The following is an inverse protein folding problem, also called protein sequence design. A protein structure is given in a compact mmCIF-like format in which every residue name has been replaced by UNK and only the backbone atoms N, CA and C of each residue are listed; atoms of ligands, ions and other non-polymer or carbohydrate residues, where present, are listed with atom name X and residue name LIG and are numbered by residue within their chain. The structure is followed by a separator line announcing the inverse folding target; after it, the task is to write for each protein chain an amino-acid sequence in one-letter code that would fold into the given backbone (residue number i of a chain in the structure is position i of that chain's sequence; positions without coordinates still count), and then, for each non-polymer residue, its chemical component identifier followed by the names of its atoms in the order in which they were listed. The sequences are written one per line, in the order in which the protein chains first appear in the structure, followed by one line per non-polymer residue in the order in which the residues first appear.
data_IF_996833086243
#
_entry.id   IF_996833086243
#
_cell.length_a   1.000
_cell.length_b   1.000
_cell.length_c   1.000
_cell.angle_alpha   90.00
_cell.angle_beta   90.00
_cell.angle_gamma   90.00
#
_symmetry.space_group_name_H-M   'P 1'
#
loop_
_entity.id
_entity.type
_entity.pdbx_description
1 polymer ?
#
# COMPACT_ATOMS: atom_id res chain seq x y z
N UNK A 1 -21.64 21.69 -11.67
CA UNK A 1 -21.38 20.38 -11.45
C UNK A 1 -20.70 19.88 -9.78
N UNK A 2 -19.31 20.53 -9.54
CA UNK A 2 -18.93 20.29 -8.15
C UNK A 2 -19.78 20.45 -7.07
N UNK A 3 -21.03 21.95 -7.49
CA UNK A 3 -21.82 22.48 -6.51
C UNK A 3 -23.09 20.98 -6.27
N UNK A 4 -23.33 20.25 -7.02
CA UNK A 4 -24.35 19.05 -7.26
C UNK A 4 -23.39 17.63 -6.05
N UNK A 5 -22.01 17.44 -6.59
CA UNK A 5 -21.45 16.72 -5.19
C UNK A 5 -21.24 17.72 -3.89
N UNK A 6 -21.36 18.73 -3.53
CA UNK A 6 -21.72 19.40 -2.03
C UNK A 6 -22.93 19.23 -2.04
N UNK A 7 -24.12 19.58 -2.65
CA UNK A 7 -25.40 19.39 -2.27
C UNK A 7 -26.10 18.15 -1.87
N UNK A 8 -25.70 16.76 -2.59
CA UNK A 8 -26.03 15.78 -2.56
C UNK A 8 -25.08 14.76 -1.19
N UNK A 9 -24.41 15.76 -0.58
CA UNK A 9 -23.02 15.31 0.57
C UNK A 9 -24.48 14.59 1.60
N UNK A 10 -25.57 14.74 1.96
CA UNK A 10 -26.09 14.23 2.81
C UNK A 10 -27.10 12.83 2.65
N UNK A 11 -26.13 12.39 1.99
CA UNK A 11 -26.64 10.52 1.55
C UNK A 11 -25.22 10.21 0.78
N UNK A 12 -24.27 10.48 0.19
CA UNK A 12 -23.45 10.14 0.06
C UNK A 12 -22.08 9.30 0.30
N UNK A 13 -21.55 8.57 0.45
CA UNK A 13 -20.55 8.01 0.70
C UNK A 13 -19.24 8.66 0.38
N UNK A 14 -18.95 9.88 -0.49
CA UNK A 14 -18.30 10.64 -0.79
C UNK A 14 -17.14 11.29 0.14
N UNK A 15 -16.72 11.07 0.82
CA UNK A 15 -15.37 11.74 1.79
C UNK A 15 -14.58 12.98 1.16
N UNK A 16 -14.37 14.10 0.55
CA UNK A 16 -13.70 15.10 0.66
C UNK A 16 -13.33 14.96 -1.10
N UNK A 17 -14.35 15.50 -2.14
CA UNK A 17 -14.04 15.35 -3.18
C UNK A 17 -12.99 16.19 -3.45
N UNK A 18 -12.36 17.71 -3.03
CA UNK A 18 -11.41 18.43 -3.70
C UNK A 18 -10.03 17.02 -3.40
N UNK A 19 -10.11 16.35 -2.18
CA UNK A 19 -8.88 15.48 -1.72
C UNK A 19 -8.54 14.47 -2.92
N UNK A 20 -9.75 13.84 -3.50
CA UNK A 20 -10.06 12.69 -4.46
C UNK A 20 -9.35 13.52 -5.38
N UNK A 21 -9.82 15.24 -6.13
CA UNK A 21 -9.12 15.48 -7.41
C UNK A 21 -7.67 15.85 -7.32
N UNK A 22 -7.36 16.52 -6.00
CA UNK A 22 -6.19 17.02 -5.99
C UNK A 22 -4.80 16.24 -5.61
N UNK A 23 -5.48 14.94 -4.59
CA UNK A 23 -4.26 14.38 -3.56
C UNK A 23 -4.44 12.95 -4.44
N UNK A 24 -5.42 12.17 -4.59
CA UNK A 24 -5.58 10.56 -5.24
C UNK A 24 -5.29 10.71 -6.93
N UNK A 25 -5.69 11.87 -7.62
CA UNK A 25 -5.35 11.78 -9.09
C UNK A 25 -4.09 11.60 -9.12
N UNK A 26 -2.94 12.91 -8.77
CA UNK A 26 -1.93 12.52 -7.93
C UNK A 26 -1.02 11.58 -8.12
N UNK A 27 -1.56 10.58 -7.14
CA UNK A 27 -1.11 9.66 -6.65
C UNK A 27 -0.77 8.76 -7.48
N UNK A 28 -2.11 8.20 -8.02
CA UNK A 28 -2.16 7.37 -9.21
C UNK A 28 -1.16 8.01 -9.97
N UNK A 29 -1.33 8.70 -10.80
CA UNK A 29 -0.48 9.26 -12.20
C UNK A 29 0.76 8.53 -11.53
N UNK A 30 1.53 9.30 -10.26
CA UNK A 30 2.61 9.42 -10.26
C UNK A 30 2.99 7.55 -10.06
N UNK A 31 1.98 7.05 -9.43
CA UNK A 31 2.27 5.60 -8.71
C UNK A 31 2.19 4.51 -10.29
N UNK A 32 1.28 5.39 -10.98
CA UNK A 32 0.90 3.94 -12.53
C UNK A 32 2.39 4.39 -13.42
N UNK A 33 2.97 5.31 -13.51
CA UNK A 33 3.98 5.77 -14.02
C UNK A 33 5.17 4.74 -13.32
N UNK A 34 5.58 4.87 -11.97
CA UNK A 34 6.42 4.77 -11.43
C UNK A 34 6.38 2.88 -11.59
N UNK A 35 5.36 2.50 -11.53
CA UNK A 35 5.01 0.64 -11.50
C UNK A 35 5.60 0.57 -13.03
N UNK A 36 5.18 1.43 -13.70
CA UNK A 36 5.64 1.21 -15.02
C UNK A 36 7.34 0.92 -15.69
N UNK A 37 7.54 2.06 -15.06
CA UNK A 37 9.26 2.13 -15.26
C UNK A 37 9.93 0.83 -14.33
N UNK A 38 9.19 0.47 -13.28
CA UNK A 38 9.69 -0.49 -12.45
C UNK A 38 9.60 -1.69 -13.13
N UNK A 39 8.33 -2.11 -13.24
CA UNK A 39 8.10 -2.87 -14.61
C UNK A 39 8.89 -3.67 -16.02
N UNK A 40 9.32 -2.26 -16.32
CA UNK A 40 9.78 -2.32 -17.43
C UNK A 40 11.36 -2.31 -16.93
N UNK A 41 12.37 -1.88 -15.91
CA UNK A 41 13.63 -2.06 -15.61
C UNK A 41 13.89 -3.62 -15.07
N UNK A 42 12.60 -4.14 -14.34
CA UNK A 42 12.69 -5.74 -14.65
C UNK A 42 12.97 -6.61 -15.00
N UNK A 43 11.53 -6.56 -16.26
CA UNK A 43 11.68 -7.14 -17.48
C UNK A 43 13.10 -7.52 -17.96
N UNK A 44 13.36 -5.96 -18.86
CA UNK A 44 14.99 -5.89 -19.17
C UNK A 44 15.97 -6.72 -18.70
N UNK A 45 16.00 -6.01 -17.32
CA UNK A 45 16.86 -6.92 -15.88
C UNK A 45 17.16 -8.36 -15.93
N UNK A 46 15.96 -8.74 -15.77
CA UNK A 46 15.82 -10.52 -15.74
C UNK A 46 16.07 -11.73 -17.19
N UNK A 47 15.68 -10.46 -18.42
CA UNK A 47 16.03 -10.87 -19.71
C UNK A 47 17.60 -10.84 -19.82
N UNK A 48 17.95 -10.17 -19.41
CA UNK A 48 19.14 -9.70 -19.37
C UNK A 48 20.46 -10.68 -18.88
N UNK A 49 20.15 -10.36 -17.48
CA UNK A 49 21.09 -10.86 -16.29
C UNK A 49 20.53 -12.79 -16.24
N UNK A 50 19.08 -13.37 -16.58
CA UNK A 50 19.16 -14.73 -16.22
C UNK A 50 20.25 -15.26 -17.47
N UNK A 51 20.07 -14.63 -18.77
CA UNK A 51 20.66 -15.37 -19.63
C UNK A 51 22.68 -15.78 -19.47
N UNK A 52 23.10 -14.65 -18.75
CA UNK A 52 24.16 -14.67 -18.26
C UNK A 52 24.51 -15.58 -17.61
N UNK A 53 23.40 -15.87 -16.08
CA UNK A 53 23.52 -16.74 -14.86
C UNK A 53 23.48 -18.03 -15.56
N UNK A 54 22.48 -18.41 -16.35
CA UNK A 54 22.23 -19.40 -17.28
C UNK A 54 23.53 -20.17 -17.64
N UNK A 55 23.96 -19.35 -18.55
CA UNK A 55 25.15 -19.88 -18.95
C UNK A 55 26.38 -19.95 -18.02
N UNK A 56 26.36 -19.35 -16.76
CA UNK A 56 27.32 -19.66 -15.55
C UNK A 56 26.88 -20.98 -15.29
N UNK A 57 25.34 -21.05 -15.06
CA UNK A 57 25.27 -21.97 -13.83
C UNK A 57 23.62 -22.31 -13.93
N UNK A 58 23.22 -23.23 -14.74
CA UNK A 58 21.73 -23.15 -14.64
C UNK A 58 21.28 -24.00 -13.58
N UNK A 59 22.13 -24.25 -12.52
CA UNK A 59 21.57 -25.08 -10.96
C UNK A 59 21.13 -23.79 -10.20
N UNK A 60 22.16 -23.08 -10.18
CA UNK A 60 22.05 -21.45 -10.00
C UNK A 60 20.86 -20.50 -10.09
N UNK A 61 20.44 -21.09 -11.64
CA UNK A 61 19.43 -20.06 -11.80
C UNK A 61 18.10 -20.87 -11.28
N UNK A 62 17.71 -21.94 -11.05
CA UNK A 62 17.16 -22.93 -10.53
C UNK A 62 16.76 -22.35 -9.21
N UNK A 63 17.58 -23.05 -8.49
CA UNK A 63 17.66 -22.26 -6.99
C UNK A 63 17.72 -21.12 -6.82
N UNK A 64 17.86 -19.93 -7.66
CA UNK A 64 17.29 -18.52 -7.22
C UNK A 64 15.21 -18.47 -7.64
N UNK A 65 15.23 -19.04 -8.85
CA UNK A 65 13.44 -19.01 -9.29
C UNK A 65 13.00 -19.40 -7.63
N UNK A 66 13.32 -20.72 -7.24
CA UNK A 66 12.68 -21.50 -5.69
C UNK A 66 12.97 -19.80 -4.86
N UNK A 67 13.99 -20.07 -4.59
CA UNK A 67 14.19 -18.93 -3.48
C UNK A 67 13.83 -18.08 -3.33
N UNK A 68 13.09 -16.78 -4.29
CA UNK A 68 12.29 -15.82 -4.56
C UNK A 68 10.65 -16.42 -4.99
N UNK A 69 10.57 -17.47 -5.25
CA UNK A 69 9.26 -17.79 -4.88
C UNK A 69 8.97 -18.18 -3.81
N UNK A 70 9.84 -19.02 -3.10
CA UNK A 70 9.57 -19.03 -1.23
C UNK A 70 9.56 -17.96 -0.64
N UNK A 71 10.62 -17.27 -0.66
CA UNK A 71 10.09 -15.71 -0.34
C UNK A 71 9.21 -14.84 -0.28
N UNK A 72 8.45 -14.61 -2.10
CA UNK A 72 7.51 -14.07 -2.07
C UNK A 72 5.88 -14.33 -1.43
N UNK A 73 5.97 -15.80 -1.41
CA UNK A 73 4.69 -16.29 -0.61
C UNK A 73 4.96 -16.19 1.08
N UNK A 74 6.07 -16.23 1.57
CA UNK A 74 6.59 -15.48 2.92
C UNK A 74 6.11 -14.45 3.19
N UNK A 75 6.40 -13.08 2.67
CA UNK A 75 6.09 -12.06 2.18
C UNK A 75 4.75 -11.66 2.08
N UNK A 76 3.87 -12.00 0.88
CA UNK A 76 2.63 -12.06 1.30
C UNK A 76 2.19 -12.20 2.32
N UNK A 77 2.34 -13.91 2.35
CA UNK A 77 1.15 -14.20 4.21
C UNK A 77 1.53 -13.09 5.32
N UNK A 78 3.40 -12.30 5.25
CA UNK A 78 3.30 -11.48 6.72
C UNK A 78 2.61 -10.02 6.30
N UNK A 79 3.02 -10.07 4.96
CA UNK A 79 2.51 -8.51 4.42
C UNK A 79 0.89 -8.29 4.88
N UNK A 80 -0.44 -9.15 4.30
CA UNK A 80 -1.64 -9.41 4.31
C UNK A 80 -1.86 -9.09 6.14
N UNK A 81 -0.89 -9.77 6.84
CA UNK A 81 -1.51 -9.67 8.39
C UNK A 81 -1.46 -8.31 8.72
N UNK A 82 0.28 -7.50 8.20
CA UNK A 82 0.75 -6.55 9.03
C UNK A 82 -0.52 -5.43 8.16
N UNK A 83 -0.73 -5.21 7.09
CA UNK A 83 -1.85 -4.85 6.60
C UNK A 83 -3.40 -4.75 7.81
N UNK A 84 -3.78 -5.47 7.71
CA UNK A 84 -5.08 -5.83 8.91
C UNK A 84 -4.51 -5.12 10.16
N UNK A 85 -3.35 -5.33 10.54
CA UNK A 85 -3.21 -4.57 11.79
C UNK A 85 -2.94 -2.83 11.86
N UNK A 86 -2.28 -2.78 10.95
CA UNK A 86 -2.33 -1.51 10.53
C UNK A 86 -3.35 -0.44 10.39
N UNK A 87 -4.36 -1.29 9.31
CA UNK A 87 -6.05 -0.85 9.27
C UNK A 87 -6.81 -0.31 10.73
N UNK A 88 -6.48 -1.41 11.32
CA UNK A 88 -6.83 -1.37 12.80
C UNK A 88 -6.30 -0.16 14.30
N UNK A 89 -5.46 -0.22 13.65
CA UNK A 89 -4.18 0.69 14.16
C UNK A 89 -5.05 2.40 13.92
N UNK A 90 -4.69 2.28 12.75
CA UNK A 90 -5.39 3.88 12.52
C UNK A 90 -6.91 4.09 12.48
N UNK A 91 -8.16 3.24 12.70
CA UNK A 91 -9.13 2.65 13.54
C UNK A 91 -9.67 3.29 15.09
N UNK A 92 -8.35 2.56 15.69
CA UNK A 92 -8.44 3.27 17.23
C UNK A 92 -7.80 4.15 17.91
N UNK A 93 -6.73 4.52 16.60
CA UNK A 93 -6.38 6.04 16.54
C UNK A 93 -7.37 7.41 16.56
N UNK A 94 -8.51 6.69 15.35
CA UNK A 94 -9.28 7.46 15.11
C UNK A 94 -10.58 7.36 16.19
N UNK A 95 -11.01 6.46 17.06
CA UNK A 95 -11.71 6.76 18.08
C UNK A 95 -10.92 7.29 19.46
N UNK A 96 -9.86 7.49 19.45
CA UNK A 96 -9.14 7.46 20.37
C UNK A 96 -9.08 9.13 19.94
N UNK A 97 -8.96 9.96 19.26
CA UNK A 97 -8.95 11.11 18.67
C UNK A 97 -10.26 12.08 18.61
N UNK A 98 -11.76 11.42 17.99
CA UNK A 98 -12.91 11.43 18.55
C UNK A 98 -13.00 11.75 19.78
N UNK A 99 -13.22 10.70 20.61
CA UNK A 99 -12.98 10.84 22.07
C UNK A 99 -12.41 12.19 22.68
N UNK A 100 -11.75 12.09 22.74
CA UNK A 100 -10.91 13.79 23.02
C UNK A 100 -11.60 14.76 22.58
N UNK A 101 -11.82 15.09 20.94
CA UNK A 101 -12.82 16.03 20.48
C UNK A 101 -13.92 15.73 21.74
N UNK A 102 -14.64 15.00 21.36
CA UNK A 102 -16.18 14.69 22.25
C UNK A 102 -15.92 15.71 23.64
N UNK A 103 -14.61 15.19 24.04
CA UNK A 103 -14.55 15.86 25.54
C UNK A 103 -15.10 17.23 25.50
N UNK A 104 -13.99 17.65 24.46
CA UNK A 104 -14.09 19.18 24.50
C UNK A 104 -15.04 20.12 24.07
N UNK A 105 -15.84 19.23 23.12
CA UNK A 105 -16.98 19.69 22.52
C UNK A 105 -18.16 19.81 23.79
N UNK A 106 -18.20 19.23 24.37
CA UNK A 106 -19.21 18.70 25.38
C UNK A 106 -18.65 19.49 26.85
N UNK A 107 -17.58 20.06 27.40
CA UNK A 107 -16.93 19.87 28.03
C UNK A 107 -17.65 21.22 29.40
N UNK A 108 -18.84 21.78 29.02
CA UNK A 108 -19.66 22.54 29.70
C UNK A 108 -20.54 21.53 30.22
N UNK A 109 -21.12 20.52 29.62
CA UNK A 109 -21.85 20.08 29.64
C UNK A 109 -21.46 18.87 30.65
N UNK A 110 -20.42 17.99 30.65
CA UNK A 110 -19.54 17.23 31.40
C UNK A 110 -19.12 17.68 32.76
N UNK A 111 -18.93 18.88 32.98
CA UNK A 111 -18.59 19.93 33.88
C UNK A 111 -20.21 20.06 34.70
N UNK A 112 -21.06 20.61 34.08
CA UNK A 112 -22.23 20.45 35.09
C UNK A 112 -22.72 19.46 35.75
N UNK A 113 -22.62 18.14 34.89
CA UNK A 113 -22.89 16.89 35.64
C UNK A 113 -22.31 15.89 36.21
N UNK A 114 -21.15 16.68 36.72
CA UNK A 114 -19.15 15.69 37.23
C UNK A 114 -19.39 14.88 36.48
N UNK A 115 -19.19 14.54 35.63
CA UNK A 115 -18.78 13.77 34.47
C UNK A 115 -17.54 13.63 34.32
N UNK A 116 -16.51 14.16 34.97
CA UNK A 116 -15.10 14.12 34.49
C UNK A 116 -14.60 12.84 34.53
N UNK A 117 -14.63 12.23 35.57
CA UNK A 117 -14.27 10.78 35.95
C UNK A 117 -14.74 9.95 35.38
N UNK A 118 -15.51 9.47 34.34
CA UNK A 118 -16.22 8.95 33.55
C UNK A 118 -15.45 9.23 31.87
N UNK A 119 -15.89 10.25 31.98
CA UNK A 119 -14.96 10.87 30.53
C UNK A 119 -13.85 10.08 30.51
N UNK A 120 -12.61 10.53 31.36
CA UNK A 120 -11.13 10.47 31.66
C UNK A 120 -11.40 8.94 31.56
N UNK A 121 -12.13 7.85 32.30
CA UNK A 121 -12.20 6.13 31.73
C UNK A 121 -12.14 6.00 30.39
N UNK A 122 -13.00 6.82 29.89
CA UNK A 122 -13.23 6.15 28.73
C UNK A 122 -12.36 6.67 27.48
N UNK A 123 -11.99 7.66 27.85
CA UNK A 123 -10.60 8.39 27.00
C UNK A 123 -9.37 7.42 26.98
N UNK A 124 -9.06 7.13 28.27
CA UNK A 124 -7.89 6.24 28.90
C UNK A 124 -8.15 4.80 28.25
N UNK A 125 -9.54 3.73 28.07
CA UNK A 125 -9.96 2.99 27.66
C UNK A 125 -9.22 3.07 26.16
N UNK A 126 -9.55 3.67 25.23
CA UNK A 126 -9.39 3.80 24.01
C UNK A 126 -7.96 3.92 23.72
N UNK A 127 -7.15 4.74 24.68
CA UNK A 127 -5.77 4.99 24.31
C UNK A 127 -5.22 3.29 24.80
N UNK A 128 -5.59 3.24 25.72
CA UNK A 128 -4.94 1.90 26.28
C UNK A 128 -5.56 0.38 24.96
N UNK A 129 -6.24 1.12 24.31
CA UNK A 129 -7.48 -0.38 23.24
C UNK A 129 -5.94 0.40 22.10
N UNK A 130 -5.76 1.38 21.38
CA UNK A 130 -4.89 1.77 20.56
C UNK A 130 -3.27 1.34 20.60
N UNK A 131 -2.98 2.00 21.87
CA UNK A 131 -1.18 0.90 22.66
C UNK A 131 -1.05 -0.18 22.56
N UNK A 132 -2.08 -0.74 23.06
CA UNK A 132 -2.05 -3.04 22.68
C UNK A 132 -2.34 -3.02 21.48
N UNK A 133 -2.82 -2.66 20.63
CA UNK A 133 -2.26 -2.62 19.18
C UNK A 133 -1.41 -1.96 17.93
N UNK A 134 -0.88 -0.90 18.90
CA UNK A 134 0.17 -0.44 18.43
C UNK A 134 1.59 -1.40 18.84
N UNK A 135 1.26 -1.69 19.89
CA UNK A 135 2.84 -3.26 20.28
C UNK A 135 2.40 -4.27 19.78
N UNK A 136 1.18 -4.74 19.14
CA UNK A 136 1.42 -5.82 18.13
C UNK A 136 1.82 -5.40 17.18
N UNK A 137 1.38 -4.37 16.36
CA UNK A 137 2.27 -3.74 14.94
C UNK A 137 3.70 -3.80 15.13
N UNK A 138 4.34 -3.41 16.24
CA UNK A 138 5.71 -2.92 16.47
C UNK A 138 5.89 -4.76 16.07
N UNK A 139 5.82 -5.03 17.25
CA UNK A 139 6.21 -6.65 17.19
C UNK A 139 6.41 -7.41 15.40
N UNK A 140 5.27 -7.19 15.24
CA UNK A 140 4.74 -7.49 13.72
C UNK A 140 5.73 -6.74 12.41
N UNK A 141 6.17 -5.52 12.30
CA UNK A 141 7.05 -4.74 11.54
C UNK A 141 7.97 -5.58 11.72
N UNK A 142 8.60 -5.69 13.11
CA UNK A 142 10.31 -6.04 13.51
C UNK A 142 10.26 -7.18 12.72
N UNK A 143 9.16 -8.53 12.95
CA UNK A 143 9.27 -9.70 12.30
C UNK A 143 9.32 -9.73 11.14
N UNK A 144 8.61 -8.75 10.44
CA UNK A 144 9.07 -8.36 8.99
C UNK A 144 9.88 -8.18 8.49
N UNK A 145 10.85 -6.88 9.39
CA UNK A 145 11.78 -6.56 8.90
C UNK A 145 13.18 -7.43 9.01
N UNK A 146 12.96 -8.06 10.52
CA UNK A 146 14.10 -9.34 10.04
C UNK A 146 14.25 -10.44 9.39
N UNK A 147 12.73 -10.73 8.51
CA UNK A 147 12.27 -11.37 7.27
C UNK A 147 13.25 -10.78 5.71
N UNK A 148 12.92 -9.70 5.91
CA UNK A 148 13.57 -8.96 4.58
C UNK A 148 14.92 -9.08 5.12
N UNK A 149 15.30 -8.48 5.67
CA UNK A 149 17.14 -8.35 6.69
C UNK A 149 17.47 -9.41 5.85
N UNK A 150 17.17 -11.08 6.76
CA UNK A 150 17.45 -12.47 6.41
C UNK A 150 17.59 -12.48 4.88
N UNK A 151 16.19 -12.49 4.35
CA UNK A 151 16.33 -12.82 2.75
C UNK A 151 17.14 -12.31 2.00
N UNK A 152 17.29 -10.83 2.43
CA UNK A 152 17.98 -10.34 1.46
C UNK A 152 19.74 -10.43 1.57
N UNK A 153 19.98 -11.15 2.62
CA UNK A 153 21.24 -11.33 3.08
C UNK A 153 21.76 -12.89 2.38
N UNK A 154 20.65 -13.74 3.36
CA UNK A 154 20.86 -15.02 2.84
C UNK A 154 21.10 -15.38 1.65
N UNK A 155 20.70 -14.67 0.53
CA UNK A 155 20.88 -14.65 -0.85
C UNK A 155 22.26 -14.93 -1.40
N UNK A 156 23.16 -14.48 -0.50
CA UNK A 156 24.86 -14.95 -1.03
C UNK A 156 25.16 -15.58 -0.83
N UNK A 157 24.81 -16.32 0.00
CA UNK A 157 25.02 -18.24 0.72
C UNK A 157 25.04 -18.85 -0.84
N UNK A 158 24.14 -19.02 -1.39
CA UNK A 158 23.98 -20.06 -2.77
C UNK A 158 24.86 -19.75 -3.89
N UNK A 159 25.28 -18.48 -4.06
CA UNK A 159 26.38 -17.97 -5.04
C UNK A 159 27.56 -18.58 -4.78
N UNK A 160 28.11 -18.71 -3.82
CA UNK A 160 30.01 -18.80 -2.95
C UNK A 160 29.44 -20.64 -2.73
N UNK A 161 28.15 -21.12 -2.70
CA UNK A 161 28.54 -22.11 -2.22
C UNK A 161 28.19 -23.55 -3.76
N UNK A 162 27.42 -22.93 -4.50
CA UNK A 162 27.45 -23.12 -6.00
C UNK A 162 28.24 -23.45 -6.70
N UNK A 163 29.14 -21.16 -6.89
CA UNK A 163 30.11 -21.30 -7.85
C UNK A 163 31.57 -21.53 -7.90
N UNK A 164 31.98 -21.66 -6.52
CA UNK A 164 33.18 -21.07 -5.75
C UNK A 164 33.87 -22.70 -5.73
N UNK A 165 33.60 -23.76 -5.95
CA UNK A 165 33.73 -25.38 -6.50
C UNK A 165 34.38 -25.46 -7.61
N UNK A 166 33.43 -24.44 -8.53
CA UNK A 166 34.10 -24.27 -10.59
C UNK A 166 35.20 -24.15 -10.39
N UNK A 167 35.35 -22.74 -9.66
CA UNK A 167 36.60 -22.19 -9.64
C UNK A 167 37.82 -23.11 -9.23
N UNK A 168 37.36 -23.73 -7.94
CA UNK A 168 38.66 -24.82 -7.58
C UNK A 168 38.89 -25.71 -8.25
N UNK A 169 38.27 -26.00 -9.08
CA UNK A 169 37.95 -27.41 -10.07
C UNK A 169 38.75 -26.61 -11.60
N UNK A 170 38.87 -25.19 -11.91
CA UNK A 170 39.22 -24.61 -12.95
C UNK A 170 38.51 -24.44 -14.11
N UNK A 171 37.58 -24.66 -13.50
CA UNK A 171 36.47 -24.70 -15.22
C UNK A 171 36.13 -22.90 -15.11
N UNK A 172 36.21 -21.84 -14.53
CA UNK A 172 35.72 -20.96 -14.10
C UNK A 172 37.12 -19.78 -13.87
N UNK A 173 37.06 -18.78 -14.11
CA UNK A 173 37.68 -17.84 -13.79
C UNK A 173 37.09 -17.32 -12.82
N UNK A 174 38.48 -16.26 -11.50
CA UNK A 174 37.93 -15.49 -10.44
C UNK A 174 36.73 -14.38 -10.83
N UNK A 175 37.01 -13.62 -11.87
CA UNK A 175 36.06 -12.47 -12.71
C UNK A 175 34.69 -13.32 -12.90
N UNK A 176 34.38 -15.03 -13.23
CA UNK A 176 33.33 -15.03 -13.58
C UNK A 176 32.06 -15.38 -12.03
N UNK A 177 33.09 -15.56 -10.79
CA UNK A 177 32.43 -15.12 -10.14
C UNK A 177 31.87 -14.30 -9.48
N UNK A 178 32.48 -13.21 -9.55
CA UNK A 178 31.77 -11.77 -9.16
C UNK A 178 30.70 -11.74 -10.32
N UNK A 179 30.48 -12.30 -11.78
CA UNK A 179 29.40 -11.70 -12.76
C UNK A 179 28.91 -12.62 -12.52
N UNK A 180 28.93 -13.76 -11.57
CA UNK A 180 27.21 -15.12 -11.26
C UNK A 180 26.80 -13.86 -9.95
N UNK A 181 27.94 -13.13 -9.23
CA UNK A 181 27.20 -12.59 -7.62
C UNK A 181 26.64 -12.06 -8.23
N UNK A 182 27.10 -11.23 -9.48
CA UNK A 182 25.90 -9.26 -9.40
C UNK A 182 24.87 -9.90 -10.73
N UNK A 183 25.07 -10.48 -11.46
CA UNK A 183 23.67 -11.64 -11.99
C UNK A 183 22.97 -11.75 -11.46
N UNK A 184 22.71 -13.10 -9.97
CA UNK A 184 22.12 -13.40 -9.44
C UNK A 184 21.40 -12.67 -8.76
N UNK A 185 22.29 -10.73 -8.13
CA UNK A 185 21.91 -10.04 -7.02
C UNK A 185 20.69 -9.42 -8.14
N UNK A 186 21.02 -8.75 -9.47
CA UNK A 186 20.49 -8.28 -10.29
C UNK A 186 18.78 -9.20 -10.58
N UNK A 187 18.99 -10.15 -10.96
CA UNK A 187 17.89 -10.94 -11.51
C UNK A 187 17.15 -11.27 -9.85
N UNK A 188 17.81 -11.72 -8.61
CA UNK A 188 16.97 -11.72 -7.40
C UNK A 188 16.20 -10.27 -7.02
N UNK A 189 16.70 -8.78 -7.01
CA UNK A 189 16.29 -7.58 -6.90
C UNK A 189 14.72 -7.52 -8.04
N UNK A 190 15.08 -7.83 -9.06
CA UNK A 190 14.46 -7.10 -9.63
C UNK A 190 13.03 -8.44 -9.98
N UNK A 191 12.96 -10.07 -9.64
CA UNK A 191 11.93 -10.42 -9.28
C UNK A 191 11.40 -10.33 -7.65
N UNK A 192 12.30 -10.04 -6.34
CA UNK A 192 11.87 -9.24 -5.48
C UNK A 192 10.99 -8.13 -5.40
N UNK A 193 10.56 -7.11 -6.42
CA UNK A 193 9.81 -6.06 -6.41
C UNK A 193 8.71 -6.03 -5.78
N UNK A 194 7.99 -7.47 -6.07
CA UNK A 194 6.98 -7.30 -4.91
C UNK A 194 6.85 -7.55 -3.57
N UNK A 195 8.25 -8.11 -2.94
CA UNK A 195 8.31 -7.90 -1.40
C UNK A 195 9.10 -6.76 -0.89
N UNK A 196 9.27 -6.07 -2.42
CA UNK A 196 9.83 -4.51 -1.53
C UNK A 196 8.77 -3.86 -1.86
N UNK A 197 7.82 -3.69 -2.52
CA UNK A 197 7.00 -2.80 -2.63
C UNK A 197 5.72 -3.36 -2.33
N UNK A 198 5.09 -4.04 -1.73
CA UNK A 198 4.23 -4.68 -1.19
C UNK A 198 2.92 -3.37 -0.63
N UNK A 199 3.59 -2.38 -0.07
CA UNK A 199 3.27 -1.45 0.82
C UNK A 199 2.28 -0.10 -0.34
N UNK A 200 3.18 0.35 -1.10
CA UNK A 200 2.95 0.64 -2.38
C UNK A 200 2.36 0.45 -3.29
N UNK A 201 2.11 -0.63 -3.08
CA UNK A 201 0.95 -1.82 -4.04
C UNK A 201 -0.12 -1.27 -3.60
N UNK A 202 -0.34 -2.12 -2.03
CA UNK A 202 -1.41 -1.54 -1.61
C UNK A 202 -2.20 -0.28 -1.62
N UNK A 203 -1.12 0.79 -1.50
CA UNK A 203 -1.66 2.34 -1.22
C UNK A 203 -2.32 2.59 -2.75
N UNK A 204 -1.77 1.94 -3.74
CA UNK A 204 -2.14 2.23 -4.95
C UNK A 204 -3.26 1.82 -5.51
N UNK A 205 -3.80 0.29 -4.65
CA UNK A 205 -5.03 0.02 -4.90
C UNK A 205 -6.11 0.49 -4.33
N UNK A 206 -5.62 0.77 -3.17
CA UNK A 206 -7.08 1.50 -2.52
C UNK A 206 -7.16 3.67 -3.07
N UNK A 207 -6.28 3.65 -3.92
CA UNK A 207 -6.45 5.13 -4.68
C UNK A 207 -7.41 4.19 -6.11
N UNK A 208 -7.19 3.45 -6.51
CA UNK A 208 -7.53 2.95 -7.21
C UNK A 208 -9.46 2.92 -7.37
N UNK A 209 -9.40 2.29 -6.20
CA UNK A 209 -10.74 1.96 -5.89
C UNK A 209 -11.33 3.03 -5.58
N UNK A 210 -10.91 4.09 -5.03
CA UNK A 210 -11.37 5.59 -4.13
C UNK A 210 -11.83 6.26 -5.82
N UNK A 211 -10.78 6.11 -7.01
CA UNK A 211 -11.33 6.73 -7.95
C UNK A 211 -12.42 6.16 -8.84
N UNK A 212 -12.08 4.43 -8.28
CA UNK A 212 -13.24 4.14 -9.49
C UNK A 212 -14.82 4.30 -8.80
N UNK A 213 -15.21 4.79 -7.23
CA UNK A 213 -15.98 4.85 -7.19
C UNK A 213 -16.35 6.50 -6.97
N UNK A 214 -15.83 7.03 -7.21
CA UNK A 214 -15.69 8.63 -7.22
C UNK A 214 -16.12 8.86 -9.03
N UNK A 215 -15.68 8.08 -9.71
CA UNK A 215 -15.90 8.11 -11.41
C UNK A 215 -17.33 7.84 -12.06
N UNK A 216 -18.03 6.40 -10.70
CA UNK A 216 -19.14 6.03 -11.05
C UNK A 216 -20.38 6.78 -10.88
N UNK A 217 -19.86 7.63 -8.96
CA UNK A 217 -21.01 8.75 -9.05
C UNK A 217 -20.77 10.01 -9.58
N UNK A 218 -19.42 10.47 -10.66
CA UNK A 218 -19.89 11.72 -11.30
C UNK A 218 -20.74 11.23 -12.62
N UNK A 219 -20.88 9.93 -13.52
CA UNK A 219 -21.26 9.35 -13.94
C UNK A 219 -22.87 9.27 -13.90
N UNK A 220 -23.08 8.92 -12.20
CA UNK A 220 -24.46 9.22 -12.32
C UNK A 220 -24.93 10.06 -12.20
N UNK A 221 -24.03 11.42 -11.72
CA UNK A 221 -24.77 12.48 -11.89
C UNK A 221 -25.04 13.15 -13.14
N UNK A 222 -24.20 13.41 -13.65
CA UNK A 222 -24.42 13.81 -15.35
C UNK A 222 -25.09 13.08 -16.15
N UNK A 223 -25.55 11.94 -15.65
CA UNK A 223 -27.02 11.26 -16.30
C UNK A 223 -27.98 11.58 -16.03
N UNK A 224 -28.09 12.14 -14.51
CA UNK A 224 -29.42 12.54 -14.00
C UNK A 224 -29.14 14.05 -14.47
N UNK A 225 -28.21 14.82 -14.95
CA UNK A 225 -28.11 16.26 -15.63
C UNK A 225 -29.12 16.07 -16.74
N UNK A 226 -29.11 15.20 -17.75
CA UNK A 226 -29.45 15.67 -18.77
C UNK A 226 -31.09 15.21 -18.53
N UNK A 227 -31.66 14.48 -16.84
CA UNK A 227 -33.04 14.57 -16.91
C UNK A 227 -33.69 15.77 -16.31
N UNK A 228 -32.59 16.29 -15.20
CA UNK A 228 -33.17 17.76 -15.03
C UNK A 228 -33.24 19.07 -16.14
N UNK A 229 -32.27 18.77 -16.85
CA UNK A 229 -32.79 19.88 -17.58
C UNK A 229 -34.07 20.09 -18.61
N UNK A 230 -34.75 18.82 -18.64
CA UNK A 230 -36.13 19.03 -19.16
C UNK A 230 -36.85 19.90 -17.84
N UNK A 231 -36.69 20.81 -17.26
CA UNK A 231 -37.27 22.09 -16.60
C UNK A 231 -37.32 22.72 -17.25
N UNK A 232 -38.87 22.75 -18.23
CA UNK A 232 -39.24 24.47 -18.96
C UNK A 232 -39.86 25.35 -17.91
N UNK A 233 -39.37 26.18 -18.00
CA UNK A 233 -39.65 27.29 -17.45
C UNK A 233 -40.61 28.27 -18.63
N UNK A 234 -41.65 28.00 -17.64
CA UNK A 234 -43.08 29.01 -18.39
C UNK A 234 -43.48 29.80 -17.69
N UNK A 235 -42.60 31.00 -18.06
CA UNK A 235 -42.96 32.67 -17.74
C UNK A 235 -44.46 32.46 -17.44
N UNK A 236 -44.74 32.69 -16.32
CA UNK A 236 -46.49 33.56 -16.26
C UNK A 236 -46.40 34.61 -16.05
N UNK A 237 -47.53 35.22 -16.69
CA UNK A 237 -47.43 36.41 -17.46
C UNK A 237 -48.44 37.08 -16.11
N UNK A 238 -49.01 36.29 -14.93
CA UNK A 238 -49.63 36.62 -14.42
C UNK A 238 -49.26 36.92 -13.09
N UNK A 239 -48.50 37.94 -12.34
CA UNK A 239 -48.63 38.93 -11.26
C UNK A 239 -49.76 40.31 -11.62
N UNK A 240 -50.37 40.10 -11.42
CA UNK A 240 -51.74 41.55 -11.13
C UNK A 240 -51.57 41.46 -9.71
#
# INVERSE_FOLDING_TARGET
SFYLLDSNTQDSDIDNPDQRISEDIRYFTTATLDFLLDTLYAILTILSFSAILWNISPTLTLGLIIYVTVGTIIAIYTGKKMIKIHYNQLRLEADFRYSMVHVRDNSESIAFYKGEKREIGSVVEKLFKALKNFDLWIIWQSIVDLFQFSYRNLMRFPVYILVAPLYFVKEIDFGTITQAFVAFYMVFDALSIVVNQIEKISQFSASVFRLGNFDVILNTISKNQDIVSQIKFHESDQLK
#
